data_IF_524261149270
#
_entry.id   IF_524261149270
#
_cell.length_a   1.000
_cell.length_b   1.000
_cell.length_c   1.000
_cell.angle_alpha   90.00
_cell.angle_beta   90.00
_cell.angle_gamma   90.00
#
_symmetry.space_group_name_H-M   'P 1'
#
loop_
_entity.id
_entity.type
_entity.pdbx_description
1 polymer ?
#
# COMPACT_ATOMS: atom_id res chain seq x y z
N UNK A 1 -15.22 -14.28 -18.98
CA UNK A 1 -13.78 -13.37 -18.79
C UNK A 1 -14.61 -12.31 -18.45
N UNK A 2 -14.07 -11.98 -17.88
CA UNK A 2 -14.22 -10.46 -17.26
C UNK A 2 -13.85 -9.18 -18.02
N UNK A 3 -14.82 -8.02 -18.47
CA UNK A 3 -14.86 -7.48 -19.28
C UNK A 3 -14.15 -6.00 -18.31
N UNK A 4 -13.77 -6.09 -17.28
CA UNK A 4 -12.94 -5.04 -16.38
C UNK A 4 -11.24 -4.85 -16.96
N UNK A 5 -11.13 -4.01 -16.87
CA UNK A 5 -9.72 -3.20 -17.36
C UNK A 5 -9.24 -3.43 -16.13
N UNK A 6 -7.98 -4.19 -16.44
CA UNK A 6 -6.78 -4.48 -15.45
C UNK A 6 -5.91 -3.30 -15.40
N UNK A 7 -5.65 -3.11 -13.58
CA UNK A 7 -4.67 -1.95 -12.98
C UNK A 7 -4.17 -3.00 -12.25
N UNK A 8 -3.06 -2.34 -11.87
CA UNK A 8 -2.43 -2.49 -10.19
C UNK A 8 -3.06 -2.04 -9.04
N UNK A 9 -3.29 -2.56 -8.14
CA UNK A 9 -3.67 -2.02 -6.58
C UNK A 9 -2.88 -1.39 -5.98
N UNK A 10 -2.43 -0.31 -5.96
CA UNK A 10 -0.99 0.16 -5.25
C UNK A 10 -1.27 1.26 -3.87
N UNK A 11 -0.99 0.03 -3.04
CA UNK A 11 -0.82 0.87 -1.75
C UNK A 11 0.39 1.61 -0.99
N UNK A 12 0.82 2.41 -1.23
CA UNK A 12 1.70 3.60 -0.63
C UNK A 12 1.27 3.66 0.97
N UNK A 13 2.41 3.19 2.25
CA UNK A 13 2.11 3.39 3.73
C UNK A 13 3.37 4.09 3.91
N UNK A 14 3.09 5.00 4.46
CA UNK A 14 3.69 5.98 5.23
C UNK A 14 3.87 6.12 6.73
N UNK A 15 4.87 5.12 7.26
CA UNK A 15 5.07 4.91 8.45
C UNK A 15 5.49 5.85 9.63
N UNK A 16 5.71 6.72 8.87
CA UNK A 16 6.27 8.23 9.88
C UNK A 16 4.70 9.16 10.20
N UNK A 17 4.14 9.08 9.24
CA UNK A 17 2.18 9.39 9.54
C UNK A 17 1.62 8.71 10.38
N UNK A 18 1.89 7.23 10.16
CA UNK A 18 0.45 6.00 10.09
C UNK A 18 -0.29 6.13 9.72
N UNK A 19 0.41 6.58 8.11
CA UNK A 19 -0.69 6.63 7.18
C UNK A 19 -0.59 5.98 6.09
N UNK A 20 -1.74 5.73 5.22
CA UNK A 20 -1.80 4.90 4.08
C UNK A 20 -3.11 5.59 3.08
N UNK A 21 -2.39 5.53 1.60
CA UNK A 21 -3.06 5.44 0.75
C UNK A 21 -3.30 4.33 -0.32
N UNK A 22 -3.97 4.08 -0.94
CA UNK A 22 -4.78 3.30 -1.98
C UNK A 22 -4.96 3.56 -3.08
N UNK A 23 -4.21 3.08 -4.73
CA UNK A 23 -4.67 4.35 -5.65
C UNK A 23 -4.61 2.85 -6.57
N UNK A 24 -5.96 3.38 -7.77
CA UNK A 24 -5.13 2.16 -9.16
C UNK A 24 -4.25 2.75 -9.59
N UNK A 25 -3.52 1.90 -10.21
CA UNK A 25 -2.40 2.10 -11.56
C UNK A 25 -2.36 1.29 -12.20
N UNK A 26 -2.87 1.87 -13.98
CA UNK A 26 -2.82 1.39 -14.75
C UNK A 26 -1.97 0.81 -15.67
N UNK A 27 -1.65 -0.37 -16.90
CA UNK A 27 -0.29 -0.74 -16.97
C UNK A 27 0.51 0.68 -18.23
N UNK A 28 0.30 1.87 -18.02
CA UNK A 28 0.81 2.70 -18.64
C UNK A 28 1.50 3.93 -17.66
N UNK A 29 1.24 3.57 -16.58
CA UNK A 29 1.26 3.83 -14.96
C UNK A 29 0.76 5.21 -14.67
N UNK A 30 -0.89 5.39 -15.25
CA UNK A 30 -1.26 6.76 -14.67
C UNK A 30 -2.61 6.35 -13.68
N UNK A 31 -2.29 7.48 -12.41
CA UNK A 31 -2.99 6.86 -11.23
C UNK A 31 -4.28 7.34 -11.43
N UNK A 32 -4.73 6.61 -10.69
CA UNK A 32 -6.41 7.06 -10.47
C UNK A 32 -6.21 6.74 -8.65
N UNK A 33 -6.34 7.97 -8.23
CA UNK A 33 -6.63 8.02 -6.31
C UNK A 33 -8.00 7.17 -6.17
N UNK A 34 -7.98 6.95 -5.19
CA UNK A 34 -9.58 5.94 -4.29
C UNK A 34 -9.38 6.18 -3.08
N UNK A 35 -9.05 5.94 -2.16
CA UNK A 35 -8.69 6.41 -0.83
C UNK A 35 -7.78 6.57 0.00
N UNK A 36 -7.44 7.05 1.30
CA UNK A 36 -6.60 7.32 2.10
C UNK A 36 -7.18 7.20 3.60
N UNK A 37 -6.17 7.11 4.60
CA UNK A 37 -6.59 7.20 5.69
C UNK A 37 -6.61 8.44 6.25
N UNK A 38 -6.86 8.49 7.82
CA UNK A 38 -6.19 10.04 9.26
C UNK A 38 -4.91 9.49 8.91
N UNK A 39 -3.43 10.29 9.20
CA UNK A 39 -3.11 10.01 9.86
C UNK A 39 -3.02 9.61 11.19
N UNK A 40 -2.44 8.60 11.97
CA UNK A 40 -2.43 7.61 12.58
C UNK A 40 -3.49 6.60 12.97
N UNK A 41 -4.04 6.57 11.83
CA UNK A 41 -4.50 5.15 11.72
C UNK A 41 -3.48 3.87 12.15
N UNK A 42 -2.45 3.56 11.79
CA UNK A 42 -1.74 2.82 12.18
C UNK A 42 -1.22 2.55 13.41
N UNK A 43 -1.08 3.65 14.33
CA UNK A 43 -0.72 3.92 15.64
C UNK A 43 -1.12 2.97 16.67
N UNK A 44 -2.00 1.98 16.28
CA UNK A 44 -2.14 0.47 17.25
C UNK A 44 -0.99 -0.60 17.32
N UNK A 45 -0.13 -0.43 16.67
CA UNK A 45 0.78 -1.47 16.83
C UNK A 45 1.81 -0.94 17.30
N UNK A 46 1.57 -0.13 17.80
CA UNK A 46 2.94 0.71 18.86
C UNK A 46 3.14 0.12 20.31
N UNK A 47 3.79 -0.26 20.83
CA UNK A 47 4.12 -0.35 22.07
C UNK A 47 3.42 -2.39 22.29
N UNK A 48 3.46 -2.96 20.92
CA UNK A 48 2.65 -3.97 21.17
C UNK A 48 3.45 -5.18 20.74
N UNK A 49 3.79 -6.75 21.78
CA UNK A 49 4.43 -7.53 20.98
C UNK A 49 4.62 -7.72 19.28
N UNK A 50 5.49 -8.21 18.57
CA UNK A 50 5.53 -7.99 17.48
C UNK A 50 5.26 -8.91 16.77
N UNK A 51 3.92 -10.01 17.28
CA UNK A 51 3.03 -11.10 16.75
C UNK A 51 1.76 -10.13 16.83
N UNK A 52 1.50 -9.34 17.70
CA UNK A 52 0.22 -8.94 18.17
C UNK A 52 0.79 -7.39 16.72
N UNK A 53 1.67 -7.02 16.77
CA UNK A 53 2.00 -5.86 15.62
C UNK A 53 1.68 -6.19 14.16
N UNK A 54 2.30 -7.81 13.85
CA UNK A 54 1.90 -8.40 12.51
C UNK A 54 0.74 -8.72 12.27
N UNK A 55 -0.35 -9.47 13.38
CA UNK A 55 -1.52 -9.41 13.41
C UNK A 55 -2.24 -8.22 13.19
N UNK A 56 -2.08 -7.12 14.14
CA UNK A 56 -2.74 -5.31 13.71
C UNK A 56 -2.28 -5.35 12.07
N UNK A 57 -1.46 -5.27 11.82
CA UNK A 57 -0.70 -4.44 10.57
C UNK A 57 -1.41 -5.00 9.28
N UNK A 58 -1.89 -6.55 9.25
CA UNK A 58 -2.45 -7.44 8.53
C UNK A 58 -3.73 -7.65 8.52
N UNK A 59 -4.47 -6.89 9.80
CA UNK A 59 -6.14 -7.39 9.57
C UNK A 59 -6.33 -5.81 9.01
N UNK A 60 -5.03 -4.37 9.04
CA UNK A 60 -5.33 -3.00 8.37
C UNK A 60 -5.41 -3.16 7.14
N UNK A 61 -4.18 -3.57 6.63
CA UNK A 61 -3.75 -3.91 5.60
C UNK A 61 -4.87 -4.33 4.49
N UNK A 62 -5.48 -5.88 5.40
CA UNK A 62 -6.44 -6.30 4.45
C UNK A 62 -7.57 -5.83 4.39
N UNK A 63 -8.13 -4.72 5.60
CA UNK A 63 -9.05 -3.49 5.16
C UNK A 63 -9.16 -2.63 4.27
N UNK A 64 -7.54 -2.45 3.89
CA UNK A 64 -7.65 -1.43 3.15
C UNK A 64 -7.41 -2.06 1.33
N UNK A 65 -7.13 -2.81 1.34
CA UNK A 65 -7.42 -4.18 0.39
C UNK A 65 -8.39 -3.79 -0.44
N UNK A 66 -9.48 -4.51 0.83
CA UNK A 66 -10.36 -4.93 0.61
C UNK A 66 -11.58 -3.72 -0.22
N UNK A 67 -11.10 -2.50 0.91
CA UNK A 67 -12.08 -1.27 0.02
C UNK A 67 -11.46 -0.81 -1.23
N UNK A 68 -9.98 -0.85 -1.57
CA UNK A 68 -9.27 -0.78 -2.84
C UNK A 68 -9.99 -1.81 -4.15
N UNK A 69 -10.25 -2.64 -3.78
CA UNK A 69 -11.18 -3.48 -4.74
C UNK A 69 -11.97 -2.96 -4.89
N UNK A 70 -13.25 -2.61 -3.79
CA UNK A 70 -14.44 -2.28 -3.82
C UNK A 70 -14.28 -1.15 -4.91
N UNK A 71 -13.24 0.32 -4.54
CA UNK A 71 -13.67 1.22 -5.43
C UNK A 71 -13.33 1.19 -6.78
N UNK A 72 -12.05 0.14 -7.21
CA UNK A 72 -11.89 0.26 -8.39
C UNK A 72 -13.01 -0.94 -9.38
N UNK A 73 -13.58 -2.13 -8.09
CA UNK A 73 -14.97 -2.58 -9.32
C UNK A 73 -16.12 -1.71 -9.73
N UNK A 74 -16.30 -0.71 -8.74
CA UNK A 74 -17.91 0.75 -8.82
C UNK A 74 -16.57 1.54 -10.46
N UNK A 75 -15.44 1.29 -11.02
CA UNK A 75 -14.66 1.67 -11.98
C UNK A 75 -14.61 0.93 -13.31
N UNK A 76 -15.30 -0.81 -12.73
CA UNK A 76 -15.16 -1.45 -14.06
C UNK A 76 -13.76 -1.71 -14.14
N UNK A 77 -13.24 -2.11 -13.14
CA UNK A 77 -11.75 -2.12 -13.13
C UNK A 77 -11.30 -3.33 -12.19
N UNK A 78 -10.41 -4.16 -12.59
CA UNK A 78 -9.58 -5.29 -11.95
C UNK A 78 -8.23 -5.37 -11.59
N UNK A 79 -8.02 -5.45 -9.82
CA UNK A 79 -6.75 -5.75 -10.38
C UNK A 79 -6.06 -6.75 -10.58
N UNK A 80 -5.16 -6.74 -11.11
CA UNK A 80 -4.41 -7.29 -11.44
C UNK A 80 -2.93 -8.19 -11.08
N UNK A 81 -2.44 -7.04 -10.31
CA UNK A 81 -1.64 -7.45 -9.15
C UNK A 81 -1.99 -6.46 -7.77
N UNK A 82 -1.52 -6.76 -6.61
CA UNK A 82 -1.38 -5.89 -5.33
C UNK A 82 -0.10 -5.58 -5.73
N UNK A 83 0.39 -4.10 -4.93
CA UNK A 83 1.66 -3.52 -4.81
C UNK A 83 1.61 -2.90 -3.64
N UNK A 84 2.35 -3.36 -2.58
CA UNK A 84 2.57 -2.59 -1.28
C UNK A 84 3.60 -1.84 -1.74
N UNK A 85 4.00 -0.53 -0.76
CA UNK A 85 5.21 0.52 -1.12
C UNK A 85 5.44 1.21 0.07
N UNK A 86 6.20 0.40 0.81
CA UNK A 86 6.90 1.27 2.33
C UNK A 86 7.79 2.65 2.36
N UNK A 87 7.06 3.59 2.88
CA UNK A 87 8.19 4.90 3.12
C UNK A 87 9.31 4.33 4.11
N UNK A 88 10.14 3.74 4.11
CA UNK A 88 11.08 3.20 4.96
C UNK A 88 10.26 1.97 5.98
N UNK A 89 10.82 1.57 7.01
CA UNK A 89 10.46 0.47 7.69
C UNK A 89 9.28 1.29 8.70
N UNK A 90 8.37 0.09 9.52
CA UNK A 90 7.36 0.45 10.24
C UNK A 90 8.51 1.03 11.57
N UNK A 91 8.15 2.18 11.99
CA UNK A 91 8.32 2.73 13.18
C UNK A 91 8.25 2.31 14.53
N UNK A 92 8.90 2.60 15.90
CA UNK A 92 8.64 1.72 16.80
C UNK A 92 8.37 0.27 16.94
N UNK A 93 8.89 -0.38 16.42
CA UNK A 93 8.79 -1.67 15.87
C UNK A 93 10.14 -2.36 15.85
N UNK A 94 10.29 -3.56 16.09
CA UNK A 94 11.26 -4.43 15.70
C UNK A 94 11.74 -4.75 14.13
N UNK A 95 12.83 -4.82 13.94
CA UNK A 95 13.36 -4.39 12.10
C UNK A 95 12.63 -4.95 11.48
N UNK A 96 12.90 -6.93 11.61
CA UNK A 96 11.67 -7.66 11.02
C UNK A 96 10.33 -7.21 10.92
N UNK A 97 9.72 -6.53 11.69
CA UNK A 97 8.32 -6.38 11.46
C UNK A 97 7.92 -6.11 9.78
N UNK A 98 8.66 -5.34 9.09
CA UNK A 98 8.14 -4.82 7.78
C UNK A 98 8.09 -6.21 7.17
N UNK A 99 9.18 -6.75 6.99
CA UNK A 99 10.19 -7.88 6.53
C UNK A 99 8.94 -9.17 6.45
N UNK A 100 8.86 -9.22 7.55
CA UNK A 100 7.41 -10.34 8.51
C UNK A 100 5.95 -10.28 7.98
N UNK A 101 5.49 -9.05 8.04
CA UNK A 101 4.61 -8.32 7.43
C UNK A 101 4.27 -8.88 5.49
N UNK A 102 5.02 -7.95 4.90
CA UNK A 102 5.06 -8.20 3.67
C UNK A 102 5.68 -9.91 3.05
N UNK A 103 6.02 -10.87 3.63
CA UNK A 103 6.05 -12.29 2.95
C UNK A 103 4.33 -12.66 3.52
N UNK A 104 3.81 -12.87 4.94
CA UNK A 104 2.60 -12.60 5.00
C UNK A 104 1.99 -12.81 4.47
N UNK A 105 1.96 -11.31 3.53
CA UNK A 105 1.00 -11.42 2.01
C UNK A 105 1.01 -11.51 0.74
N UNK A 106 2.72 -11.76 0.67
CA UNK A 106 2.86 -12.65 -0.32
C UNK A 106 2.53 -14.38 -0.63
N UNK A 107 2.72 -14.88 1.04
CA UNK A 107 2.57 -16.29 1.19
C UNK A 107 0.61 -16.80 1.36
N UNK A 108 0.09 -16.05 1.62
CA UNK A 108 -1.08 -16.06 1.74
C UNK A 108 -2.23 -15.86 0.80
N UNK A 109 -1.96 -14.33 -0.12
CA UNK A 109 -2.83 -14.08 -1.39
C UNK A 109 -1.62 -14.68 -2.78
N UNK A 110 -2.77 -15.36 -3.19
CA UNK A 110 -2.47 -15.70 -4.51
C UNK A 110 -3.05 -15.70 -5.49
N UNK A 111 -4.11 -14.68 -5.44
CA UNK A 111 -4.74 -14.25 -6.54
C UNK A 111 -5.67 -12.75 -6.53
N UNK A 112 -5.15 -12.04 -6.68
CA UNK A 112 -4.48 -11.59 -7.25
C UNK A 112 -2.35 -12.20 -6.71
N UNK A 113 -1.62 -11.75 -7.55
CA UNK A 113 -0.47 -11.94 -6.88
C UNK A 113 0.44 -10.56 -5.98
N UNK A 114 0.84 -10.68 -5.00
CA UNK A 114 1.62 -9.62 -4.10
C UNK A 114 3.06 -9.22 -4.44
N UNK A 115 3.51 -8.13 -4.41
CA UNK A 115 4.60 -7.64 -4.21
C UNK A 115 4.59 -6.95 -3.25
N UNK A 116 5.82 -6.68 -2.50
CA UNK A 116 5.47 -5.67 -1.73
C UNK A 116 7.58 -5.27 -1.85
N UNK A 117 7.11 -4.00 -1.58
CA UNK A 117 8.18 -2.78 -1.63
C UNK A 117 9.06 -1.82 -0.52
N UNK A 118 9.97 -1.52 -0.36
CA UNK A 118 10.60 -1.02 0.66
C UNK A 118 11.41 0.33 -0.63
N UNK A 119 10.67 1.64 -0.51
CA UNK A 119 11.23 2.97 -0.59
C UNK A 119 11.76 3.27 1.00
N UNK A 120 13.48 3.74 0.41
CA UNK A 120 14.16 4.07 1.18
C UNK A 120 14.00 5.64 1.34
N UNK A 121 13.36 6.62 1.70
CA UNK A 121 13.41 7.89 1.79
C UNK A 121 14.38 8.90 2.77
N UNK A 122 14.96 7.78 3.67
CA UNK A 122 16.27 8.81 4.12
C UNK A 122 17.29 9.21 3.67
N UNK A 123 17.64 8.65 2.36
CA UNK A 123 18.52 9.21 1.70
C UNK A 123 18.13 10.57 0.75
N UNK A 124 18.48 11.66 1.26
CA UNK A 124 18.22 12.79 0.29
C UNK A 124 18.25 12.80 -1.43
N UNK A 125 17.86 11.32 -2.01
CA UNK A 125 17.70 11.40 -3.40
C UNK A 125 16.66 11.97 -3.77
N UNK A 126 16.60 12.24 -4.66
CA UNK A 126 15.61 12.58 -5.78
C UNK A 126 15.07 11.73 -6.06
N UNK A 127 14.21 10.87 -5.65
CA UNK A 127 12.87 9.45 -6.29
C UNK A 127 14.30 8.38 -5.67
N UNK A 128 14.29 8.05 -4.49
CA UNK A 128 14.57 6.97 -3.85
C UNK A 128 13.98 5.69 -4.66
N UNK A 129 15.29 4.29 -5.07
CA UNK A 129 14.40 3.12 -5.67
C UNK A 129 13.76 2.06 -5.24
N UNK A 130 13.06 1.68 -5.52
CA UNK A 130 11.66 0.31 -5.27
C UNK A 130 13.05 -0.89 -4.68
N UNK A 131 12.93 -1.27 -3.82
CA UNK A 131 13.43 -2.36 -3.19
C UNK A 131 12.75 -3.78 -3.43
N UNK A 132 12.22 -4.36 -3.50
CA UNK A 132 11.54 -5.86 -3.67
C UNK A 132 12.13 -6.73 -2.38
N UNK A 133 11.29 -6.67 -0.84
CA UNK A 133 11.47 -7.43 0.24
C UNK A 133 10.48 -8.51 0.14
N UNK A 134 9.66 -8.43 -1.07
CA UNK A 134 8.64 -9.73 -0.80
C UNK A 134 7.83 -9.55 -2.29
N UNK A 135 7.87 -10.86 -2.62
CA UNK A 135 6.98 -11.28 -4.11
C UNK A 135 7.86 -11.17 -5.20
N UNK A 136 6.84 -11.14 -6.47
CA UNK A 136 7.48 -10.92 -7.43
C UNK A 136 6.45 -9.75 -8.27
N UNK A 137 7.08 -9.15 -9.01
CA UNK A 137 6.46 -8.35 -10.11
C UNK A 137 7.03 -8.62 -11.86
N UNK A 138 6.24 -8.38 -12.62
CA UNK A 138 6.97 -8.68 -14.38
C UNK A 138 7.68 -7.42 -14.42
N UNK A 139 8.63 -7.50 -15.22
CA UNK A 139 8.95 -5.70 -15.75
C UNK A 139 8.35 -4.75 -16.38
N UNK A 140 7.35 -5.23 -17.43
CA UNK A 140 6.29 -4.09 -17.65
C UNK A 140 5.41 -3.38 -16.57
N UNK A 141 4.80 -4.46 -15.82
CA UNK A 141 4.18 -3.93 -14.26
C UNK A 141 5.25 -3.60 -13.66
N UNK A 142 6.29 -3.43 -13.38
CA UNK A 142 7.12 -2.76 -12.60
C UNK A 142 7.60 -1.24 -13.22
N UNK A 143 7.61 -1.37 -14.73
CA UNK A 143 7.58 -0.21 -15.69
C UNK A 143 6.64 0.65 -15.08
N UNK A 144 5.27 0.39 -15.29
CA UNK A 144 4.09 0.86 -14.49
C UNK A 144 4.44 1.46 -13.28
N UNK A 145 4.74 0.95 -11.92
CA UNK A 145 4.65 1.16 -10.73
C UNK A 145 5.92 2.47 -10.96
N UNK A 146 6.65 2.11 -11.53
CA UNK A 146 7.84 2.96 -11.15
C UNK A 146 7.21 4.37 -12.27
N UNK A 147 6.56 4.39 -13.20
CA UNK A 147 5.92 5.78 -14.14
C UNK A 147 4.79 6.80 -12.87
N UNK A 148 3.72 5.55 -12.29
CA UNK A 148 2.96 6.39 -11.76
C UNK A 148 3.28 6.48 -10.05
N UNK A 149 3.88 5.83 -9.70
CA UNK A 149 4.30 5.68 -8.19
C UNK A 149 4.41 7.48 -7.85
N UNK A 150 5.34 8.69 -8.39
CA UNK A 150 6.32 9.90 -8.00
C UNK A 150 4.82 10.59 -8.46
N UNK A 151 3.63 10.16 -9.49
CA UNK A 151 2.72 11.20 -9.48
C UNK A 151 1.44 10.83 -8.13
N UNK A 152 1.55 9.28 -8.32
CA UNK A 152 0.68 8.96 -6.44
C UNK A 152 1.43 9.95 -5.37
N UNK A 153 2.74 9.72 -5.08
CA UNK A 153 3.09 10.67 -4.29
C UNK A 153 2.83 11.92 -4.12
N UNK A 154 3.13 13.01 -5.18
CA UNK A 154 3.02 13.93 -5.28
C UNK A 154 1.25 14.45 -5.12
N UNK A 155 0.27 13.59 -5.39
CA UNK A 155 -0.66 13.60 -5.00
C UNK A 155 -1.45 13.35 -3.66
N UNK A 156 -0.20 13.01 -2.69
CA UNK A 156 -0.76 12.47 -1.06
C UNK A 156 -0.68 13.98 -0.38
N UNK A 157 -0.26 14.72 -0.92
CA UNK A 157 -0.38 16.71 -0.13
C UNK A 157 -1.27 17.42 -0.99
N UNK A 158 -2.10 16.63 -2.08
CA UNK A 158 -3.54 17.35 -2.24
C UNK A 158 -5.10 17.46 -1.28
N UNK A 159 -5.49 18.09 -0.89
CA UNK A 159 -6.27 17.97 0.01
C UNK A 159 -7.55 17.24 -0.67
N UNK A 160 -7.48 16.96 -2.37
CA UNK A 160 -8.76 16.59 -3.06
C UNK A 160 -8.76 15.91 -4.20
N UNK A 161 -7.96 14.57 -3.99
CA UNK A 161 -8.16 13.63 -4.76
C UNK A 161 -8.81 11.78 -3.88
N UNK A 162 -8.83 11.93 -2.63
CA UNK A 162 -8.69 10.92 -2.31
C UNK A 162 -9.96 10.58 -1.41
N UNK A 163 -10.45 9.97 -1.12
CA UNK A 163 -11.97 9.73 -0.34
C UNK A 163 -11.05 9.32 1.08
N UNK A 164 -11.73 10.32 1.94
CA UNK A 164 -10.70 10.18 3.34
C UNK A 164 -11.82 8.89 4.44
N UNK A 165 -10.80 7.77 4.53
CA UNK A 165 -11.78 6.67 5.64
C UNK A 165 -11.46 7.24 7.04
N UNK A 166 -12.36 7.38 7.91
CA UNK A 166 -12.15 7.55 9.16
C UNK A 166 -12.28 6.73 9.95
N UNK A 167 -11.36 6.50 10.83
CA UNK A 167 -11.72 5.19 11.59
C UNK A 167 -12.51 5.68 12.87
N UNK A 168 -13.55 5.26 13.23
CA UNK A 168 -14.04 5.20 14.59
C UNK A 168 -13.46 5.47 15.86
N UNK A 169 -13.74 6.26 16.59
CA UNK A 169 -12.40 6.30 18.09
C UNK A 169 -13.39 4.91 18.42
N UNK A 170 -12.16 4.18 18.97
CA UNK A 170 -12.23 3.63 20.03
C UNK A 170 -12.52 4.40 21.25
N UNK A 171 -14.26 3.42 21.69
CA UNK A 171 -14.38 4.16 22.72
C UNK A 171 -13.62 3.66 24.27
N UNK A 172 -12.96 4.37 24.99
CA UNK A 172 -12.17 3.80 25.84
C UNK A 172 -13.33 3.50 27.28
#
# INVERSE_FOLDING_TARGET
MSNKRPVLLTVLIEPQSFRWYAAGIDLSGTVTPLLCSQKGNFAGYVDQPLDDQTSYLRHHLAGVLQRGCDRLWGRQEKPCQIVFVSEGEFQDAPPELTSRVAEHFVEWMTSPPVVFFLRDSSHAVADPPLTAIAGEITPDWLDAVVTGLPQMISQCSEDDPWELIMTKPSVS
#
